data_IF_714554901387
#
_entry.id   IF_714554901387
#
_cell.length_a   1.000
_cell.length_b   1.000
_cell.length_c   1.000
_cell.angle_alpha   90.00
_cell.angle_beta   90.00
_cell.angle_gamma   90.00
#
_symmetry.space_group_name_H-M   'P 1'
#
loop_
_entity.id
_entity.type
_entity.pdbx_description
1 polymer ?
#
# COMPACT_ATOMS: atom_id res chain seq x y z
N UNK A 1 3.31 14.44 8.70
CA UNK A 1 2.91 13.20 7.97
C UNK A 1 3.40 12.63 6.96
N UNK A 2 3.76 11.45 6.99
CA UNK A 2 4.19 10.46 6.15
C UNK A 2 3.87 9.61 5.03
N UNK A 3 4.15 9.73 3.85
CA UNK A 3 3.82 8.75 2.71
C UNK A 3 4.51 7.56 2.65
N UNK A 4 3.76 6.42 2.98
CA UNK A 4 5.44 4.64 2.49
C UNK A 4 4.59 4.70 1.13
N UNK A 5 5.35 4.42 0.37
CA UNK A 5 4.90 4.07 -1.20
C UNK A 5 5.73 2.75 -1.60
N UNK A 6 4.85 2.01 -1.67
CA UNK A 6 5.60 0.80 -2.08
C UNK A 6 4.89 0.51 -3.75
N UNK A 7 6.20 -0.27 -4.65
CA UNK A 7 5.57 -0.59 -5.52
C UNK A 7 6.26 -1.75 -6.10
N UNK A 8 5.01 -2.31 -7.01
CA UNK A 8 4.84 -3.89 -7.60
C UNK A 8 5.19 -3.68 -9.06
N UNK A 9 5.50 -4.91 -9.82
CA UNK A 9 5.75 -4.59 -11.35
C UNK A 9 5.66 -6.42 -11.75
N UNK A 10 5.22 -6.58 -12.84
CA UNK A 10 5.59 -7.46 -13.38
C UNK A 10 4.01 -8.92 -12.74
N UNK A 11 3.15 -7.97 -11.92
CA UNK A 11 1.78 -8.74 -11.99
C UNK A 11 1.10 -9.17 -13.32
N UNK A 12 0.17 -9.80 -13.20
CA UNK A 12 -1.04 -10.00 -15.08
C UNK A 12 -1.90 -8.93 -14.53
N UNK A 13 -3.00 -8.77 -15.34
CA UNK A 13 -3.96 -8.05 -15.73
C UNK A 13 -5.12 -8.76 -15.10
N UNK A 14 -4.79 -9.96 -14.76
CA UNK A 14 -6.37 -11.11 -13.52
C UNK A 14 -5.97 -10.35 -12.75
N UNK A 15 -4.71 -11.06 -11.95
CA UNK A 15 -4.38 -10.97 -10.69
C UNK A 15 -4.44 -9.88 -10.03
N UNK A 16 -3.73 -8.43 -10.55
CA UNK A 16 -3.77 -7.32 -10.16
C UNK A 16 -5.65 -6.80 -10.16
N UNK A 17 -6.74 -7.46 -10.82
CA UNK A 17 -7.96 -6.96 -10.76
C UNK A 17 -8.26 -7.75 -9.58
N UNK A 18 -8.01 -9.07 -9.11
CA UNK A 18 -8.76 -9.92 -8.15
C UNK A 18 -7.79 -9.20 -7.10
N UNK A 19 -6.69 -9.38 -7.21
CA UNK A 19 -5.55 -8.72 -5.73
C UNK A 19 -6.62 -7.16 -5.12
N UNK A 20 -6.56 -6.24 -6.20
CA UNK A 20 -7.58 -5.21 -5.86
C UNK A 20 -8.83 -4.93 -5.60
N UNK A 21 -9.46 -6.72 -5.40
CA UNK A 21 -10.87 -6.66 -4.74
C UNK A 21 -10.97 -7.30 -3.70
N UNK A 22 -9.81 -8.29 -3.32
CA UNK A 22 -9.24 -8.55 -2.33
C UNK A 22 -9.27 -7.29 -1.37
N UNK A 23 -8.11 -6.74 -1.94
CA UNK A 23 -7.81 -5.24 -1.12
C UNK A 23 -8.92 -4.17 -0.67
N UNK A 24 -10.15 -3.94 -1.33
CA UNK A 24 -11.43 -3.21 -1.32
C UNK A 24 -11.95 -4.30 0.47
N UNK A 25 -12.04 -5.39 0.39
CA UNK A 25 -12.80 -5.99 1.27
C UNK A 25 -12.23 -5.93 2.31
N UNK A 26 -10.43 -6.12 2.70
CA UNK A 26 -10.04 -5.84 3.75
C UNK A 26 -9.58 -4.50 3.87
N UNK A 27 -9.52 -3.54 3.44
CA UNK A 27 -9.83 -2.02 3.41
C UNK A 27 -10.75 -1.63 4.42
N UNK A 28 -11.46 -2.48 3.82
CA UNK A 28 -13.54 -1.86 4.44
C UNK A 28 -13.64 -1.93 6.03
N UNK A 29 -12.30 -3.00 6.52
CA UNK A 29 -12.44 -3.47 7.80
C UNK A 29 -11.35 -2.45 9.05
N UNK A 30 -10.57 -1.76 8.33
CA UNK A 30 -9.54 -0.65 8.95
C UNK A 30 -8.37 -1.32 8.26
N UNK A 31 -7.40 -0.49 9.33
CA UNK A 31 -6.26 -1.28 9.37
C UNK A 31 -6.00 -2.66 10.00
N UNK A 32 -4.70 -3.56 9.13
CA UNK A 32 -3.97 -4.54 10.34
C UNK A 32 -3.64 -4.31 11.18
N UNK A 33 -3.98 -5.05 12.05
CA UNK A 33 -3.46 -5.06 13.59
C UNK A 33 -1.97 -4.98 13.42
N UNK A 34 -1.56 -3.47 14.32
CA UNK A 34 0.19 -3.45 14.57
C UNK A 34 0.00 -2.26 13.34
N UNK A 35 -0.42 -1.96 12.65
CA UNK A 35 -0.63 -1.13 11.82
C UNK A 35 -1.45 0.58 12.12
N UNK A 36 -0.48 1.59 12.22
CA UNK A 36 -0.98 2.68 12.44
C UNK A 36 -1.19 3.89 11.80
N UNK A 37 -1.78 3.27 10.45
CA UNK A 37 -2.19 4.18 9.19
C UNK A 37 -3.29 5.17 9.25
N UNK A 38 -2.75 6.28 8.80
CA UNK A 38 -4.36 7.55 8.25
C UNK A 38 -5.17 7.39 7.10
N UNK A 39 -4.20 6.37 6.22
CA UNK A 39 -4.92 6.05 4.86
C UNK A 39 -4.18 5.23 4.40
N UNK A 40 -4.99 4.38 3.68
CA UNK A 40 -4.58 3.67 1.89
C UNK A 40 -5.33 3.81 0.74
N UNK A 41 -3.98 3.85 0.04
CA UNK A 41 -4.77 4.09 -1.32
C UNK A 41 -3.83 3.07 -2.20
N UNK A 42 -4.46 1.93 -3.00
CA UNK A 42 -4.09 1.17 -3.82
C UNK A 42 -4.09 1.71 -5.40
N UNK A 43 -3.15 1.79 -6.14
CA UNK A 43 -3.15 2.25 -7.35
C UNK A 43 -2.76 1.53 -8.12
N UNK A 44 -3.64 0.85 -9.85
CA UNK A 44 -2.70 -0.11 -10.26
C UNK A 44 -3.39 0.38 -11.88
N UNK A 45 -2.23 0.09 -12.50
CA UNK A 45 -2.13 -0.10 -13.99
C UNK A 45 -2.32 -1.83 -14.29
N UNK A 46 -3.67 -2.73 -14.64
CA UNK A 46 -3.48 -3.68 -14.85
C UNK A 46 -2.77 -3.95 -16.11
N UNK A 47 -2.77 -3.52 -17.24
CA UNK A 47 -2.22 -4.01 -17.87
C UNK A 47 -0.56 -3.61 -18.75
N UNK A 48 -0.41 -3.12 -17.85
CA UNK A 48 1.13 -2.32 -17.68
C UNK A 48 1.58 -3.06 -16.46
N UNK A 49 0.77 -4.26 -15.96
CA UNK A 49 1.72 -4.88 -15.03
C UNK A 49 1.76 -4.59 -13.75
N UNK A 50 1.57 -3.03 -13.12
CA UNK A 50 2.12 -2.02 -12.01
C UNK A 50 1.20 -2.11 -11.31
N UNK A 51 1.57 -1.84 -9.55
CA UNK A 51 0.84 -1.74 -8.46
C UNK A 51 1.67 -0.55 -7.70
N UNK A 52 0.95 0.61 -7.02
CA UNK A 52 1.57 1.17 -6.16
C UNK A 52 0.67 1.42 -4.69
N UNK A 53 1.25 0.68 -3.56
CA UNK A 53 0.42 1.12 -2.42
C UNK A 53 0.82 2.12 -1.42
N UNK A 54 0.34 3.20 -1.47
CA UNK A 54 0.57 4.19 -0.46
C UNK A 54 -0.23 4.21 1.10
N UNK A 55 0.40 4.12 1.94
CA UNK A 55 0.87 4.54 3.40
C UNK A 55 0.39 5.73 4.07
N UNK A 56 -0.57 6.04 4.55
CA UNK A 56 -0.42 7.44 4.97
C UNK A 56 -0.30 7.29 6.76
N UNK A 57 1.09 7.99 7.45
CA UNK A 57 1.47 7.77 9.24
C UNK A 57 1.66 8.93 9.82
N UNK A 58 0.73 9.59 10.82
CA UNK A 58 0.57 11.06 11.21
C UNK A 58 2.01 11.60 12.01
N UNK A 59 3.21 10.13 12.12
CA UNK A 59 4.02 10.73 12.61
C UNK A 59 4.84 9.41 12.37
N UNK A 60 6.63 9.91 12.38
CA UNK A 60 7.42 8.97 11.97
C UNK A 60 7.80 7.71 12.84
N UNK A 61 6.86 8.17 14.23
CA UNK A 61 6.79 7.08 15.09
C UNK A 61 5.82 6.15 14.53
N UNK A 62 4.66 6.38 14.35
CA UNK A 62 4.08 5.42 13.82
C UNK A 62 4.26 4.43 12.69
N UNK A 63 4.67 5.13 11.61
CA UNK A 63 5.51 4.13 10.74
C UNK A 63 6.60 3.32 10.96
N UNK A 64 7.52 3.80 12.40
CA UNK A 64 8.57 2.48 12.57
C UNK A 64 7.87 1.45 13.48
N UNK A 65 6.93 1.81 13.96
CA UNK A 65 5.86 1.01 14.92
C UNK A 65 5.33 -0.11 13.71
N UNK A 66 4.80 0.29 12.77
CA UNK A 66 3.82 0.24 11.75
C UNK A 66 4.78 -0.90 10.70
N UNK A 67 5.96 -0.46 10.28
CA UNK A 67 7.14 -1.24 9.61
C UNK A 67 7.36 -2.80 9.69
N UNK A 68 7.39 -3.31 11.26
CA UNK A 68 7.58 -4.67 11.51
C UNK A 68 6.30 -5.53 11.27
N UNK A 69 5.16 -5.20 10.87
CA UNK A 69 4.13 -5.52 10.75
C UNK A 69 3.82 -5.61 9.58
N UNK A 70 4.30 -4.62 8.60
CA UNK A 70 4.41 -3.99 6.91
C UNK A 70 4.98 -5.23 6.53
N UNK A 71 6.15 -5.98 7.23
CA UNK A 71 7.13 -6.95 6.41
C UNK A 71 7.00 -8.01 6.68
N UNK A 72 5.86 -8.27 7.97
CA UNK A 72 5.48 -9.92 7.85
C UNK A 72 4.23 -10.01 7.13
N UNK A 73 3.84 -8.98 6.41
CA UNK A 73 2.21 -9.11 5.45
C UNK A 73 2.87 -9.66 4.06
N UNK A 74 2.11 -10.83 3.59
CA UNK A 74 2.49 -11.36 2.93
C UNK A 74 1.34 -10.38 1.51
N UNK A 75 1.68 -9.67 0.31
CA UNK A 75 1.28 -9.46 -0.17
C UNK A 75 0.43 -10.07 -1.24
N UNK A 76 -0.94 -9.78 -1.66
CA UNK A 76 -1.64 -10.80 -2.27
C UNK A 76 -0.94 -11.18 -3.74
N UNK A 77 -1.63 -12.50 -3.72
CA UNK A 77 -1.16 -13.10 -5.18
C UNK A 77 -1.36 -12.41 -7.00
N UNK A 78 0.04 -12.36 -7.53
CA UNK A 78 -0.93 -11.47 -8.93
C UNK A 78 -0.23 -10.27 -9.10
N UNK A 79 0.25 -9.96 -8.31
CA UNK A 79 0.86 -8.34 -7.92
C UNK A 79 2.67 -8.54 -8.62
N UNK A 80 3.06 -8.94 -8.92
CA UNK A 80 4.06 -9.19 -9.53
C UNK A 80 5.06 -9.23 -8.27
N UNK A 81 6.25 -8.35 -8.47
CA UNK A 81 7.56 -8.18 -7.52
C UNK A 81 7.54 -6.69 -6.90
N UNK A 82 7.89 -7.02 -5.76
CA UNK A 82 8.04 -5.63 -5.39
C UNK A 82 9.39 -5.26 -5.62
N UNK A 83 9.47 -3.79 -6.31
CA UNK A 83 10.16 -3.02 -6.77
C UNK A 83 11.26 -2.39 -5.86
N UNK A 84 10.50 -1.33 -4.93
CA UNK A 84 10.73 -0.14 -4.24
C UNK A 84 9.73 -0.49 -3.25
N UNK A 85 10.54 0.55 -2.00
CA UNK A 85 9.75 1.35 -0.89
C UNK A 85 10.41 2.54 -0.59
N UNK A 86 9.60 3.19 -0.69
CA UNK A 86 10.09 4.84 -0.39
C UNK A 86 9.05 5.15 0.77
N UNK A 87 10.13 6.32 1.36
CA UNK A 87 9.23 6.90 2.32
C UNK A 87 9.28 8.48 1.94
N UNK A 88 8.11 9.26 1.73
CA UNK A 88 8.04 10.44 1.95
C UNK A 88 7.04 11.40 2.51
N UNK A 89 7.54 13.11 3.37
CA UNK A 89 7.23 13.77 3.73
C UNK A 89 5.77 14.26 2.52
N UNK A 90 4.83 14.19 3.35
CA UNK A 90 3.38 14.71 3.10
C UNK A 90 3.22 16.50 2.96
N UNK A 91 3.77 17.45 1.45
CA UNK A 91 4.12 18.60 1.96
C UNK A 91 3.28 19.30 1.34
N UNK A 92 1.46 18.81 0.56
CA UNK A 92 1.00 19.59 0.65
C UNK A 92 0.01 18.32 0.25
N UNK A 93 -1.04 18.48 0.88
CA UNK A 93 -2.61 17.80 0.85
C UNK A 93 -4.33 18.75 0.46
N UNK A 94 -4.38 18.34 -0.62
CA UNK A 94 -6.06 19.14 -0.85
C UNK A 94 -7.00 17.78 -0.98
N UNK A 95 -7.80 18.07 -0.08
CA UNK A 95 -9.08 17.09 -0.41
C UNK A 95 -10.22 17.73 -0.98
N UNK A 96 -11.04 17.48 -2.28
CA UNK A 96 -11.31 18.29 -3.23
C UNK A 96 -13.02 17.39 -3.02
#
# INVERSE_FOLDING_TARGET
>A
MLARVARWEGGTADGIRAASEQMRSDISQGPPPGVKSTGLTMLVDPDGGRVMMIGLFASENDLRESEAALKQMNPPEGLGTRTATEIFEVAAEVRM
#
